data_IF_238036895198
#
_entry.id   IF_238036895198
#
_cell.length_a   1.000
_cell.length_b   1.000
_cell.length_c   1.000
_cell.angle_alpha   90.00
_cell.angle_beta   90.00
_cell.angle_gamma   90.00
#
_symmetry.space_group_name_H-M   'P 1'
#
loop_
_entity.id
_entity.type
_entity.pdbx_description
1 polymer ?
#
# COMPACT_ATOMS: atom_id res chain seq x y z
N UNK A 1 0.86 27.87 -15.03
CA UNK A 1 0.95 26.55 -14.59
C UNK A 1 2.35 25.62 -14.30
N UNK A 2 2.84 25.82 -12.23
CA UNK A 2 3.99 25.75 -12.66
C UNK A 2 4.26 24.21 -12.34
N UNK A 3 4.51 23.43 -13.15
CA UNK A 3 5.05 22.12 -13.35
C UNK A 3 5.94 21.28 -11.46
N UNK A 4 5.09 20.74 -10.92
CA UNK A 4 5.62 20.76 -9.88
C UNK A 4 6.79 18.93 -10.63
N UNK A 5 7.91 18.96 -9.70
CA UNK A 5 8.45 18.21 -10.27
C UNK A 5 8.18 16.91 -9.25
N UNK A 6 8.08 15.81 -10.24
CA UNK A 6 7.65 14.28 -9.70
C UNK A 6 8.49 14.01 -8.93
N UNK A 7 8.01 13.70 -7.79
CA UNK A 7 9.02 13.60 -6.45
C UNK A 7 9.35 11.87 -6.83
N UNK A 8 10.69 11.82 -6.06
CA UNK A 8 11.72 10.52 -6.35
C UNK A 8 10.39 9.38 -6.02
N UNK A 9 10.32 8.15 -6.89
CA UNK A 9 9.20 7.37 -6.28
C UNK A 9 9.94 6.09 -5.07
N UNK A 10 9.07 6.14 -4.31
CA UNK A 10 9.85 5.31 -3.09
C UNK A 10 9.02 4.02 -3.13
N UNK A 11 9.71 3.12 -2.53
CA UNK A 11 9.05 2.02 -2.38
C UNK A 11 8.86 1.68 -0.57
N UNK A 12 7.55 0.77 -0.24
CA UNK A 12 7.32 0.75 0.76
C UNK A 12 6.18 -0.98 1.00
N UNK A 13 7.11 -2.00 2.65
CA UNK A 13 6.27 -2.67 1.83
C UNK A 13 5.06 -3.22 3.26
N UNK A 14 4.16 -3.47 2.24
CA UNK A 14 3.00 -4.05 3.51
C UNK A 14 3.79 -4.84 4.39
N UNK A 15 3.47 -4.45 5.89
CA UNK A 15 3.49 -5.73 6.98
C UNK A 15 2.03 -6.49 7.00
N UNK A 16 2.33 -7.40 7.64
CA UNK A 16 1.10 -8.05 8.03
C UNK A 16 0.93 -7.91 9.90
N UNK A 17 0.24 -8.36 10.57
CA UNK A 17 -0.28 -8.36 12.04
C UNK A 17 1.38 -8.60 12.96
N UNK A 18 1.60 -10.43 11.81
CA UNK A 18 3.41 -10.62 12.13
C UNK A 18 4.83 -9.94 12.09
N UNK A 19 3.98 -8.99 11.19
CA UNK A 19 5.34 -8.08 10.83
C UNK A 19 6.30 -8.94 9.46
N UNK A 20 5.45 -9.95 8.81
CA UNK A 20 6.14 -10.94 7.55
C UNK A 20 5.20 -9.51 7.08
N UNK A 21 6.61 -9.69 5.13
CA UNK A 21 5.92 -8.70 4.09
C UNK A 21 4.78 -9.40 3.56
N UNK A 22 3.85 -9.01 3.03
CA UNK A 22 2.94 -9.19 1.94
C UNK A 22 2.64 -8.70 0.79
N UNK A 23 3.69 -7.81 0.67
CA UNK A 23 4.27 -7.22 -0.62
C UNK A 23 4.71 -5.69 -0.69
N UNK A 24 4.70 -5.36 -1.97
CA UNK A 24 5.70 -4.28 -2.04
C UNK A 24 4.48 -3.38 -2.60
N UNK A 25 4.66 -1.92 -2.55
CA UNK A 25 3.86 -0.77 -3.01
C UNK A 25 4.85 0.36 -3.36
N UNK A 26 4.80 0.77 -4.56
CA UNK A 26 5.33 1.94 -4.91
C UNK A 26 4.71 3.04 -4.72
N UNK A 27 5.15 4.81 -4.35
CA UNK A 27 4.61 6.04 -4.12
C UNK A 27 5.75 6.98 -3.82
N UNK A 28 5.08 8.20 -4.22
CA UNK A 28 5.89 9.68 -3.84
C UNK A 28 6.03 9.64 -2.53
N UNK A 29 4.33 9.39 -1.60
CA UNK A 29 4.24 9.27 -0.67
C UNK A 29 4.06 8.48 -0.01
N UNK A 30 3.97 8.11 1.31
CA UNK A 30 3.80 6.76 1.89
C UNK A 30 2.18 6.79 2.41
N UNK A 31 1.32 7.96 1.90
CA UNK A 31 0.05 8.12 1.81
C UNK A 31 -0.51 7.40 0.05
N UNK A 32 0.42 7.77 -0.55
CA UNK A 32 0.03 7.03 -1.93
C UNK A 32 0.12 5.98 -2.24
N UNK A 33 1.02 5.07 -1.22
CA UNK A 33 1.19 4.05 -1.47
C UNK A 33 0.22 2.95 -0.25
N UNK A 34 0.10 3.90 0.27
CA UNK A 34 -1.39 3.50 1.18
C UNK A 34 -2.87 3.54 0.40
N UNK A 35 -2.83 4.81 -0.25
CA UNK A 35 -4.84 4.65 -1.04
C UNK A 35 -4.55 3.17 -2.31
N UNK A 36 -3.29 3.26 -3.03
CA UNK A 36 -3.04 1.88 -3.37
C UNK A 36 -3.55 0.41 -2.78
N UNK A 37 -2.83 0.50 -1.36
CA UNK A 37 -3.19 -0.81 -0.59
C UNK A 37 -4.45 -0.78 -0.47
N UNK A 38 -5.37 0.36 0.17
CA UNK A 38 -7.26 0.42 0.54
C UNK A 38 -7.28 -0.42 -0.94
N UNK A 39 -6.89 0.19 -2.08
CA UNK A 39 -7.51 -0.38 -3.61
C UNK A 39 -7.50 -1.56 -3.50
N UNK A 40 -6.33 -2.48 -3.41
CA UNK A 40 -6.51 -3.70 -3.11
C UNK A 40 -7.20 -4.51 -2.62
N UNK A 41 -8.05 -3.89 -1.11
CA UNK A 41 -8.70 -4.28 -0.62
C UNK A 41 -8.23 -4.55 1.21
N UNK A 42 -7.09 -4.08 1.43
CA UNK A 42 -6.35 -3.90 2.56
C UNK A 42 -7.07 -2.97 3.36
N UNK A 43 -7.93 -3.36 4.93
CA UNK A 43 -8.44 -2.03 5.84
C UNK A 43 -7.30 -1.72 6.67
N UNK A 44 -6.66 -2.11 7.06
CA UNK A 44 -5.39 -2.30 8.19
C UNK A 44 -4.05 -1.91 7.66
N UNK A 45 -3.23 -1.31 7.27
CA UNK A 45 -2.15 -0.98 6.25
C UNK A 45 -1.12 -0.52 7.17
N UNK A 46 -0.34 -1.30 7.31
CA UNK A 46 1.10 -1.25 7.75
C UNK A 46 2.24 -0.78 6.84
N UNK A 47 2.71 0.31 6.42
CA UNK A 47 3.83 0.49 5.57
C UNK A 47 5.50 0.95 6.08
N UNK A 48 6.45 0.02 5.58
CA UNK A 48 7.79 0.04 6.02
C UNK A 48 8.25 0.70 4.74
N UNK A 49 8.88 1.83 5.05
CA UNK A 49 9.83 2.92 3.99
C UNK A 49 10.83 1.58 3.93
N UNK A 50 11.40 1.31 2.64
CA UNK A 50 12.95 0.93 2.13
C UNK A 50 13.64 1.16 2.70
N UNK A 51 13.87 2.38 2.88
CA UNK A 51 15.02 3.64 3.14
C UNK A 51 15.10 3.52 4.51
N UNK A 52 16.05 3.31 5.18
CA UNK A 52 16.64 3.51 7.01
C UNK A 52 16.72 4.86 6.72
N UNK A 53 16.55 5.06 8.09
CA UNK A 53 16.75 6.41 8.61
C UNK A 53 18.10 6.46 9.01
N UNK A 54 18.85 7.67 9.26
CA UNK A 54 20.10 8.11 9.46
C UNK A 54 20.25 7.69 10.48
N UNK A 55 19.36 7.06 11.63
CA UNK A 55 19.28 6.40 13.09
C UNK A 55 19.91 5.06 12.70
N UNK A 56 19.69 4.61 11.70
CA UNK A 56 19.88 2.85 11.22
C UNK A 56 17.89 2.43 11.15
N UNK A 57 16.99 3.00 12.36
CA UNK A 57 16.21 2.48 12.12
C UNK A 57 15.28 2.59 10.74
N UNK A 58 14.13 1.95 11.00
CA UNK A 58 12.75 1.53 9.90
C UNK A 58 11.68 2.30 10.50
N UNK A 59 11.52 3.54 9.18
CA UNK A 59 10.19 3.71 9.71
C UNK A 59 8.76 3.11 8.94
N UNK A 60 7.85 2.97 9.89
CA UNK A 60 7.15 1.77 9.87
C UNK A 60 5.45 2.99 9.61
N UNK A 61 4.50 3.32 8.83
CA UNK A 61 3.21 4.46 8.96
C UNK A 61 2.39 3.45 8.76
N UNK A 62 1.23 3.53 9.89
CA UNK A 62 0.17 3.40 9.90
C UNK A 62 -1.41 3.87 9.37
N UNK A 63 -1.86 3.16 8.79
CA UNK A 63 -3.42 3.86 8.27
C UNK A 63 -4.09 2.99 8.32
N UNK A 64 -5.55 3.70 8.25
CA UNK A 64 -6.64 2.81 7.51
C UNK A 64 -7.16 3.30 6.41
N UNK A 65 -7.44 2.35 5.73
CA UNK A 65 -7.74 2.02 4.05
C UNK A 65 -8.88 1.82 3.90
N UNK A 66 -9.89 2.25 3.36
CA UNK A 66 -11.19 2.15 3.09
C UNK A 66 -11.32 2.03 1.59
N UNK A 67 -12.39 1.39 0.53
CA UNK A 67 -12.64 1.49 -0.60
C UNK A 67 -14.14 1.60 -0.62
N UNK A 68 -14.51 2.63 -2.05
CA UNK A 68 -15.81 3.02 -2.11
C UNK A 68 -16.04 2.77 -3.87
N UNK A 69 -17.32 1.74 -4.36
CA UNK A 69 -17.20 1.88 -5.67
C UNK A 69 -18.27 3.37 -5.82
N UNK A 70 -17.62 4.03 -7.04
CA UNK A 70 -18.15 5.23 -7.34
C UNK A 70 -18.33 5.10 -9.07
N UNK A 71 -19.68 5.95 -9.43
CA UNK A 71 -19.59 6.29 -10.64
C UNK A 71 -18.65 6.47 -11.54
N UNK A 72 -18.62 6.21 -12.78
CA UNK A 72 -17.34 6.86 -13.67
C UNK A 72 -18.06 8.34 -13.89
N UNK A 73 -17.04 9.12 -14.17
CA UNK A 73 -17.13 10.58 -15.33
C UNK A 73 -17.94 10.09 -16.02
N UNK A 74 -18.93 11.82 -16.57
CA UNK A 74 -19.60 11.87 -17.60
C UNK A 74 -19.39 11.17 -19.11
N UNK A 75 -19.88 10.43 -20.06
CA UNK A 75 -19.86 9.91 -20.84
C UNK A 75 -18.65 10.65 -21.65
N UNK A 76 -18.89 12.14 -21.61
CA UNK A 76 -18.18 12.83 -22.69
C UNK A 76 -16.88 12.90 -22.33
N UNK A 77 -16.40 13.01 -20.84
CA UNK A 77 -15.43 12.82 -20.61
C UNK A 77 -14.29 11.36 -20.25
N UNK A 78 -15.42 10.29 -20.39
CA UNK A 78 -14.86 9.12 -20.17
C UNK A 78 -13.98 8.23 -21.52
N UNK A 79 -13.08 8.04 -21.26
CA UNK A 79 -12.29 6.86 -22.39
C UNK A 79 -13.39 5.65 -22.58
N UNK A 80 -13.68 5.71 -24.03
CA UNK A 80 -14.60 4.13 -24.77
C UNK A 80 -13.93 2.93 -23.26
N UNK A 81 -12.95 2.77 -23.30
CA UNK A 81 -12.50 1.14 -22.55
C UNK A 81 -12.27 1.21 -21.21
N UNK A 82 -13.39 2.58 -20.47
CA UNK A 82 -13.37 2.67 -19.11
C UNK A 82 -14.80 2.20 -18.75
N UNK A 83 -14.88 1.65 -17.56
CA UNK A 83 -15.96 0.99 -17.29
C UNK A 83 -16.73 1.89 -16.15
N UNK A 84 -18.25 1.61 -16.34
CA UNK A 84 -18.82 2.15 -15.23
C UNK A 84 -19.08 3.09 -13.96
N UNK A 85 -17.94 1.71 -13.51
CA UNK A 85 -17.80 1.99 -11.82
C UNK A 85 -16.37 2.03 -11.52
N UNK A 86 -15.92 2.49 -10.74
CA UNK A 86 -14.87 3.54 -10.77
C UNK A 86 -14.51 3.04 -9.19
N UNK A 87 -13.65 1.74 -8.97
CA UNK A 87 -13.40 1.61 -7.49
C UNK A 87 -12.14 2.67 -7.05
N UNK A 88 -12.73 3.60 -6.31
CA UNK A 88 -11.42 4.30 -5.74
C UNK A 88 -11.26 3.77 -3.88
N UNK A 89 -9.82 4.25 -3.58
CA UNK A 89 -9.34 4.15 -1.96
C UNK A 89 -9.25 5.46 -1.59
N UNK A 90 -9.61 5.26 -0.28
CA UNK A 90 -9.54 6.47 0.38
C UNK A 90 -8.34 5.93 1.91
N UNK A 91 -7.05 6.67 2.27
CA UNK A 91 -6.29 6.30 3.71
C UNK A 91 -6.27 7.37 4.23
N UNK A 92 -6.68 7.20 5.53
CA UNK A 92 -6.46 8.14 6.90
C UNK A 92 -5.38 7.26 7.39
N UNK A 93 -4.66 8.71 7.81
CA UNK A 93 -2.76 8.30 8.44
C UNK A 93 -3.43 8.21 10.13
N UNK A 94 -3.24 7.17 10.44
CA UNK A 94 -3.12 6.74 12.07
C UNK A 94 -1.90 7.48 13.10
N UNK A 95 -0.94 6.87 12.81
CA UNK A 95 0.37 7.06 13.42
C UNK A 95 1.73 6.71 12.55
N UNK A 96 2.72 6.66 12.79
CA UNK A 96 4.03 6.20 12.72
C UNK A 96 4.86 5.66 13.78
N UNK A 97 5.75 4.67 13.40
CA UNK A 97 5.94 4.39 14.38
C UNK A 97 7.92 4.06 13.57
N UNK A 98 8.69 4.22 14.60
CA UNK A 98 10.28 4.04 14.45
C UNK A 98 10.52 2.79 15.03
N UNK A 99 10.98 1.95 13.94
CA UNK A 99 11.32 0.50 14.58
C UNK A 99 12.79 0.13 14.87
N UNK A 100 13.80 -0.14 15.22
CA UNK A 100 15.44 -0.36 15.12
C UNK A 100 15.31 -1.83 14.62
N UNK A 101 14.53 -3.25 14.79
CA UNK A 101 14.98 -4.11 14.39
C UNK A 101 13.19 -4.75 14.19
N UNK A 102 13.23 -5.66 12.78
CA UNK A 102 11.90 -6.32 12.26
C UNK A 102 12.40 -7.51 12.86
N UNK A 103 11.81 -8.18 14.07
CA UNK A 103 11.95 -9.42 14.57
C UNK A 103 10.90 -10.26 13.40
N UNK A 104 11.16 -10.97 12.46
CA UNK A 104 11.05 -11.56 11.63
C UNK A 104 10.32 -13.32 11.92
N UNK A 105 10.00 -13.58 12.50
CA UNK A 105 9.35 -15.00 13.14
C UNK A 105 9.03 -15.83 11.86
N UNK A 106 10.18 -16.90 12.01
CA UNK A 106 10.34 -17.61 10.29
C UNK A 106 8.99 -17.90 10.29
N UNK A 107 8.07 -17.70 9.11
CA UNK A 107 6.77 -18.60 8.94
C UNK A 107 7.44 -19.93 8.07
N UNK A 108 6.30 -20.87 8.75
CA UNK A 108 7.18 -22.20 8.56
C UNK A 108 5.97 -22.30 7.36
N UNK A 109 6.62 -22.28 5.63
CA UNK A 109 5.66 -22.56 4.59
C UNK A 109 5.13 -24.08 4.71
N UNK A 110 4.05 -23.40 5.03
CA UNK A 110 2.87 -25.45 4.88
C UNK A 110 2.72 -25.96 3.22
N UNK A 111 3.40 -26.38 2.31
CA UNK A 111 3.28 -26.28 1.13
C UNK A 111 2.63 -27.18 0.87
N UNK A 112 1.02 -26.38 -0.14
CA UNK A 112 0.14 -27.57 0.03
C UNK A 112 0.27 -27.97 -1.23
N UNK A 113 0.81 -29.17 -1.17
CA UNK A 113 0.30 -29.68 -2.37
C UNK A 113 -1.03 -29.97 -3.27
N UNK A 114 -0.72 -29.02 -3.95
CA UNK A 114 -2.29 -28.96 -4.96
C UNK A 114 -2.03 -30.07 -5.40
N UNK A 115 -3.02 -31.10 -5.22
CA UNK A 115 -3.19 -32.35 -5.99
C UNK A 115 -3.91 -32.02 -7.56
N UNK A 116 -2.79 -32.83 -8.53
CA UNK A 116 -3.12 -32.78 -9.84
C UNK A 116 -4.80 -33.77 -10.15
N UNK A 117 -5.65 -32.88 -10.33
CA UNK A 117 -7.06 -33.68 -10.53
C UNK A 117 -7.02 -33.68 -12.67
#
# INVERSE_FOLDING_TARGET
MVRKEKGVKKFYSLLDKDNNEIGVFSGASPRAAAIKCARRGHKEIRLREHRKLKSHEWMVFVYSGSRKTVAAPPKDKRLPWMKDEITVGTAKRIRAEKISELEKKKTTSKKSKRGKK
#
